data_IF_927990341588
#
_entry.id   IF_927990341588
#
_cell.length_a   1.000
_cell.length_b   1.000
_cell.length_c   1.000
_cell.angle_alpha   90.00
_cell.angle_beta   90.00
_cell.angle_gamma   90.00
#
_symmetry.space_group_name_H-M   'P 1'
#
loop_
_entity.id
_entity.type
_entity.pdbx_description
1 polymer ?
#
# COMPACT_ATOMS: atom_id res chain seq x y z
N UNK A 1 3.84 -15.48 9.64
CA UNK A 1 2.39 -15.39 9.07
C UNK A 1 1.63 -15.21 10.28
N UNK A 2 0.72 -14.34 10.37
CA UNK A 2 -0.50 -14.41 11.95
C UNK A 2 -1.58 -14.02 11.66
N UNK A 3 -2.40 -13.78 12.29
CA UNK A 3 -3.82 -13.92 12.42
C UNK A 3 -4.10 -13.13 13.80
N UNK A 4 -4.49 -11.85 13.94
CA UNK A 4 -5.60 -11.82 15.53
C UNK A 4 -6.22 -11.09 14.93
N UNK A 5 -7.56 -10.90 16.31
CA UNK A 5 -8.62 -10.12 15.92
C UNK A 5 -8.63 -9.26 17.41
N UNK A 6 -9.39 -8.33 17.55
CA UNK A 6 -9.32 -7.27 18.67
C UNK A 6 -10.29 -7.41 19.62
N UNK A 7 -10.77 -6.74 20.34
CA UNK A 7 -11.35 -6.72 21.84
C UNK A 7 -12.86 -7.82 21.67
N UNK A 8 -13.69 -7.17 20.85
CA UNK A 8 -15.52 -7.23 20.32
C UNK A 8 -15.03 -8.13 18.86
N UNK A 9 -13.99 -8.29 18.58
CA UNK A 9 -14.01 -9.40 17.32
C UNK A 9 -14.66 -8.94 16.16
N UNK A 10 -14.74 -7.58 16.17
CA UNK A 10 -15.30 -7.10 14.49
C UNK A 10 -14.59 -6.81 13.89
N UNK A 11 -12.99 -6.61 14.07
CA UNK A 11 -11.75 -6.62 12.92
C UNK A 11 -10.78 -7.51 13.31
N UNK A 12 -10.35 -7.92 12.08
CA UNK A 12 -8.90 -8.78 11.96
C UNK A 12 -8.00 -7.98 11.78
N UNK A 13 -6.49 -8.37 12.42
CA UNK A 13 -5.15 -7.86 11.87
C UNK A 13 -4.53 -9.04 11.24
N UNK A 14 -3.70 -8.60 10.09
CA UNK A 14 -3.22 -10.08 9.55
C UNK A 14 -1.73 -9.66 9.05
N UNK A 15 -0.84 -10.52 9.70
CA UNK A 15 0.62 -10.45 9.66
C UNK A 15 1.04 -11.42 8.40
N UNK A 16 1.28 -10.91 7.10
CA UNK A 16 1.67 -11.64 5.91
C UNK A 16 2.99 -11.69 5.09
N UNK A 17 3.02 -12.56 4.31
CA UNK A 17 4.71 -12.95 3.80
C UNK A 17 4.24 -12.45 2.31
N UNK A 18 3.91 -11.07 1.66
CA UNK A 18 4.54 -11.15 0.25
C UNK A 18 4.64 -12.37 -0.75
N UNK A 19 4.19 -12.67 -1.50
CA UNK A 19 5.02 -12.85 -2.87
C UNK A 19 4.63 -12.55 -4.04
N UNK A 20 5.81 -12.72 -5.07
CA UNK A 20 5.99 -11.71 -6.54
C UNK A 20 7.12 -10.60 -5.92
N UNK A 21 6.72 -9.55 -6.51
CA UNK A 21 7.28 -8.35 -6.19
C UNK A 21 7.28 -7.42 -4.86
N UNK A 22 6.51 -8.06 -4.05
CA UNK A 22 6.88 -7.35 -2.87
C UNK A 22 5.91 -6.33 -2.75
N UNK A 23 5.09 -5.98 -4.09
CA UNK A 23 4.41 -4.68 -4.24
C UNK A 23 2.48 -5.56 -4.03
N UNK A 24 2.16 -4.94 -3.01
CA UNK A 24 0.30 -4.98 -3.16
C UNK A 24 -0.50 -4.09 -3.62
N UNK A 25 0.05 -2.53 -3.97
CA UNK A 25 -0.77 -1.81 -4.70
C UNK A 25 -0.51 -2.39 -6.36
N UNK A 26 -1.63 -2.15 -6.81
CA UNK A 26 -1.79 -1.71 -8.14
C UNK A 26 -1.01 -0.47 -9.00
N UNK A 27 -0.39 0.42 -8.08
CA UNK A 27 0.73 1.29 -8.32
C UNK A 27 2.11 0.51 -8.52
N UNK A 28 2.00 -0.37 -7.81
CA UNK A 28 3.83 -1.15 -7.88
C UNK A 28 4.01 -0.91 -6.54
N UNK A 29 3.82 -0.44 -5.55
CA UNK A 29 4.19 0.09 -4.56
C UNK A 29 3.96 -1.11 -2.93
N UNK A 30 4.48 -1.07 -2.41
CA UNK A 30 4.61 -1.97 -1.68
C UNK A 30 3.99 -2.10 -0.38
N UNK A 31 3.04 -0.75 -0.26
CA UNK A 31 1.76 -0.60 0.30
C UNK A 31 0.43 0.40 -0.49
N UNK A 32 -0.97 0.17 -0.10
CA UNK A 32 -1.70 1.39 -0.40
C UNK A 32 -1.47 2.60 0.50
N UNK A 33 -0.90 2.80 1.28
CA UNK A 33 -0.49 3.73 2.04
C UNK A 33 0.56 4.17 2.02
N UNK A 34 0.83 4.62 0.30
CA UNK A 34 2.16 5.09 0.21
C UNK A 34 1.90 6.86 0.66
N UNK A 35 1.03 7.28 0.78
CA UNK A 35 0.69 9.03 1.23
C UNK A 35 0.73 9.02 2.81
N UNK A 36 0.82 10.01 3.24
CA UNK A 36 0.78 10.64 4.39
C UNK A 36 -0.27 11.64 4.53
N UNK A 37 -0.92 11.44 5.57
CA UNK A 37 -1.66 13.41 5.66
C UNK A 37 -0.73 14.10 6.31
N UNK A 38 -0.72 15.56 5.97
CA UNK A 38 0.33 16.39 6.85
C UNK A 38 -0.81 17.63 6.85
N UNK A 39 0.11 18.25 7.18
CA UNK A 39 -0.39 20.24 7.19
C UNK A 39 0.30 21.31 7.05
N UNK A 40 -0.10 21.89 6.08
CA UNK A 40 0.41 23.03 5.42
C UNK A 40 -0.30 24.55 5.77
N UNK A 41 -0.26 25.16 6.45
CA UNK A 41 -1.01 26.43 6.71
C UNK A 41 -2.35 26.68 7.61
N UNK A 42 -2.14 25.26 8.05
CA UNK A 42 -3.62 24.85 8.80
C UNK A 42 -4.77 24.39 7.68
N UNK A 43 -3.81 23.73 6.51
CA UNK A 43 -4.86 23.08 5.69
C UNK A 43 -4.39 21.55 5.71
N UNK A 44 -5.23 20.55 5.28
CA UNK A 44 -4.41 19.45 5.44
C UNK A 44 -3.59 19.01 3.78
N UNK A 45 -2.94 18.40 3.57
CA UNK A 45 -2.16 18.09 2.21
C UNK A 45 -1.98 16.29 2.32
N UNK A 46 -1.65 15.91 1.20
CA UNK A 46 -1.20 14.75 0.95
C UNK A 46 0.39 14.81 0.42
N UNK A 47 1.38 14.03 1.15
CA UNK A 47 3.12 13.88 0.76
C UNK A 47 3.03 12.65 0.31
N UNK A 48 3.55 11.99 -0.59
CA UNK A 48 4.48 10.77 -1.08
C UNK A 48 5.31 10.10 0.22
N UNK A 49 5.65 9.59 0.69
CA UNK A 49 6.08 8.75 1.81
C UNK A 49 7.28 8.37 0.88
N UNK A 50 8.10 8.57 -0.12
CA UNK A 50 9.24 8.50 -1.13
C UNK A 50 9.65 7.39 -1.76
N UNK A 51 8.30 6.14 -1.36
CA UNK A 51 8.59 4.79 -1.91
C UNK A 51 8.43 4.90 -3.40
N UNK A 52 8.97 3.79 -4.03
CA UNK A 52 9.02 3.44 -6.00
C UNK A 52 8.08 2.53 -5.66
N UNK A 53 7.90 2.46 -7.14
CA UNK A 53 6.85 1.75 -7.92
C UNK A 53 8.15 0.31 -7.64
N UNK A 54 8.04 -1.19 -7.32
CA UNK A 54 8.54 -2.19 -7.12
C UNK A 54 8.43 -3.28 -8.97
N UNK A 55 7.71 -2.69 -9.65
CA UNK A 55 7.46 -3.48 -10.54
C UNK A 55 6.93 -2.44 -11.94
N UNK A 56 7.66 -2.82 -12.88
CA UNK A 56 6.75 -1.52 -14.19
C UNK A 56 5.26 -1.76 -14.60
N UNK A 57 4.19 -0.70 -13.92
CA UNK A 57 2.77 -1.02 -14.15
C UNK A 57 2.04 -0.93 -15.59
N UNK A 58 3.19 -0.28 -16.39
CA UNK A 58 2.95 -0.60 -17.71
C UNK A 58 3.05 -1.70 -18.57
N UNK A 59 4.34 -2.46 -18.16
CA UNK A 59 4.39 -3.72 -18.61
C UNK A 59 3.47 -4.63 -17.88
N UNK A 60 3.09 -4.45 -16.84
CA UNK A 60 1.97 -5.53 -16.09
C UNK A 60 1.06 -5.15 -16.31
N UNK A 61 0.06 -4.53 -16.38
CA UNK A 61 -0.95 -4.25 -16.90
C UNK A 61 -1.72 -3.82 -17.96
N UNK A 62 -0.66 -3.54 -19.03
CA UNK A 62 -1.29 -3.26 -20.15
C UNK A 62 -1.45 -4.39 -20.94
N UNK A 63 -2.65 -4.43 -21.75
CA UNK A 63 -2.86 -5.42 -23.08
C UNK A 63 -1.84 -5.58 -23.79
N UNK A 64 -1.27 -6.62 -24.10
CA UNK A 64 -0.82 -6.38 -25.90
C UNK A 64 -2.02 -5.52 -26.74
N UNK A 65 -2.21 -4.88 -27.43
CA UNK A 65 -3.09 -4.68 -28.73
C UNK A 65 -2.29 -5.91 -29.47
#
# INVERSE_FOLDING_TARGET
>A
VEMLTDCDQDSIWLRVKVLGHDATCHTGRRSCFYRTVGLIDGKATLADDGSRPLFDTEQTYRKPV
#
